data_IF_178499325709
#
_entry.id   IF_178499325709
#
_cell.length_a   1.000
_cell.length_b   1.000
_cell.length_c   1.000
_cell.angle_alpha   90.00
_cell.angle_beta   90.00
_cell.angle_gamma   90.00
#
_symmetry.space_group_name_H-M   'P 1'
#
loop_
_entity.id
_entity.type
_entity.pdbx_description
1 polymer ?
#
# COMPACT_ATOMS: atom_id res chain seq x y z
N UNK A 1 1.83 -21.33 24.51
CA UNK A 1 2.78 -20.78 23.31
C UNK A 1 1.74 -19.40 22.90
N UNK A 2 2.47 -18.27 22.41
CA UNK A 2 2.24 -17.40 22.02
C UNK A 2 2.27 -17.72 20.66
N UNK A 3 1.05 -17.85 20.08
CA UNK A 3 0.26 -18.24 18.65
C UNK A 3 1.26 -17.88 17.87
N UNK A 4 2.50 -17.86 17.31
CA UNK A 4 3.11 -17.39 16.00
C UNK A 4 2.47 -17.00 14.91
N UNK A 5 1.30 -17.74 14.63
CA UNK A 5 0.50 -17.84 13.49
C UNK A 5 0.20 -16.62 12.47
N UNK A 6 -0.07 -15.22 13.41
CA UNK A 6 0.06 -13.71 12.49
C UNK A 6 0.78 -13.04 13.32
N UNK A 7 1.89 -13.32 13.91
CA UNK A 7 2.68 -12.20 14.60
C UNK A 7 3.43 -11.62 13.01
N UNK A 8 3.52 -10.19 12.83
CA UNK A 8 4.30 -9.42 12.32
C UNK A 8 5.07 -8.19 12.98
N UNK A 9 6.28 -8.17 12.18
CA UNK A 9 7.42 -6.76 13.26
C UNK A 9 7.36 -5.70 11.76
N UNK A 10 6.29 -4.80 12.50
CA UNK A 10 6.39 -3.46 11.67
C UNK A 10 7.28 -2.57 11.73
N UNK A 11 8.23 -1.64 10.91
CA UNK A 11 8.81 -0.69 11.14
C UNK A 11 8.50 0.63 10.75
N UNK A 12 8.35 1.72 10.84
CA UNK A 12 7.93 2.96 10.49
C UNK A 12 8.54 4.11 10.22
N UNK A 13 9.25 4.52 9.13
CA UNK A 13 10.16 6.02 9.73
C UNK A 13 9.33 7.03 8.59
N UNK A 14 8.98 7.98 9.31
CA UNK A 14 8.20 9.20 8.54
C UNK A 14 9.57 10.26 7.96
N UNK A 15 10.16 10.35 6.69
CA UNK A 15 11.25 11.45 6.43
C UNK A 15 10.11 12.72 6.31
N UNK A 16 10.03 14.12 6.67
CA UNK A 16 9.80 15.05 6.72
C UNK A 16 8.40 15.34 6.69
N UNK A 17 7.73 14.71 7.37
CA UNK A 17 6.36 14.36 7.41
C UNK A 17 5.15 14.28 6.03
N UNK A 18 6.31 13.90 4.93
CA UNK A 18 5.91 13.56 3.08
C UNK A 18 5.80 12.41 2.93
N UNK A 19 7.08 11.45 3.33
CA UNK A 19 7.75 10.45 3.11
C UNK A 19 7.93 9.45 3.99
N UNK A 20 6.89 8.61 3.50
CA UNK A 20 7.01 7.03 4.62
C UNK A 20 7.43 5.89 4.35
N UNK A 21 8.48 5.38 5.25
CA UNK A 21 8.90 3.87 4.84
C UNK A 21 8.07 2.79 5.53
N UNK A 22 7.43 1.53 5.17
CA UNK A 22 7.24 0.40 6.23
C UNK A 22 8.01 -0.82 5.67
N UNK A 23 8.90 -1.22 6.17
CA UNK A 23 9.29 -2.58 6.10
C UNK A 23 8.62 -3.56 7.39
N UNK A 24 7.89 -4.41 6.86
CA UNK A 24 7.10 -5.46 7.40
C UNK A 24 7.20 -6.56 7.24
N UNK A 25 7.96 -7.14 8.65
CA UNK A 25 8.14 -8.98 8.53
C UNK A 25 7.09 -10.05 8.72
N UNK A 26 6.49 -10.45 8.47
CA UNK A 26 6.00 -11.65 8.46
C UNK A 26 6.23 -12.60 8.92
N UNK A 27 6.19 -13.04 10.28
CA UNK A 27 6.62 -14.44 10.76
C UNK A 27 6.05 -15.69 10.29
N UNK A 28 4.71 -15.41 10.16
CA UNK A 28 4.20 -16.35 9.89
C UNK A 28 4.35 -17.36 8.34
N UNK A 29 4.75 -15.65 7.62
CA UNK A 29 4.78 -16.35 5.78
C UNK A 29 6.44 -16.21 5.90
N UNK A 30 7.17 -15.91 7.08
CA UNK A 30 8.60 -16.12 7.03
C UNK A 30 9.12 -15.18 5.71
N UNK A 31 8.14 -13.79 5.37
CA UNK A 31 8.41 -12.84 3.99
C UNK A 31 8.59 -11.63 4.62
N UNK A 32 8.91 -10.72 3.82
CA UNK A 32 8.55 -9.61 3.94
C UNK A 32 7.95 -8.53 2.98
N UNK A 33 7.15 -7.65 3.37
CA UNK A 33 6.49 -6.74 3.10
C UNK A 33 7.22 -5.17 3.11
N UNK A 34 7.43 -4.57 1.66
CA UNK A 34 7.90 -3.30 1.77
C UNK A 34 7.07 -2.39 1.09
N UNK A 35 6.71 -1.31 1.77
CA UNK A 35 6.19 0.10 1.24
C UNK A 35 6.31 1.19 1.59
N UNK A 36 6.57 2.06 0.66
CA UNK A 36 6.88 3.14 0.55
C UNK A 36 5.84 4.31 0.31
N UNK A 37 5.37 5.30 0.95
CA UNK A 37 4.43 6.31 0.02
C UNK A 37 4.63 7.81 0.26
N UNK A 38 4.37 8.49 0.03
CA UNK A 38 4.79 9.96 -0.11
C UNK A 38 3.36 10.89 -0.59
N UNK A 39 3.41 11.86 0.45
CA UNK A 39 2.07 12.91 -0.03
C UNK A 39 2.90 13.76 -0.68
N UNK A 40 1.57 14.11 -1.76
CA UNK A 40 1.59 14.91 -3.28
C UNK A 40 0.72 15.81 -3.79
N UNK A 41 0.73 16.88 -4.39
CA UNK A 41 -0.70 17.75 -4.39
C UNK A 41 -1.69 18.24 -3.26
N UNK A 42 -1.00 18.70 -2.16
CA UNK A 42 -2.07 18.56 -0.98
C UNK A 42 -1.97 17.19 -0.73
N UNK A 43 -3.32 16.70 -0.87
CA UNK A 43 -4.00 15.84 0.03
C UNK A 43 -3.56 14.31 -0.26
N UNK A 44 -3.29 14.13 -1.74
CA UNK A 44 -2.84 13.20 -2.48
C UNK A 44 -1.54 12.26 -2.19
N UNK A 45 -1.68 11.14 -1.94
CA UNK A 45 -0.65 10.15 -1.60
C UNK A 45 -0.31 9.12 -2.72
N UNK A 46 0.77 8.88 -3.05
CA UNK A 46 1.45 7.89 -3.87
C UNK A 46 1.90 6.77 -2.78
N UNK A 47 1.55 5.78 -3.11
CA UNK A 47 1.98 4.33 -2.33
C UNK A 47 2.49 3.07 -3.28
N UNK A 48 4.17 3.30 -3.05
CA UNK A 48 4.33 1.69 -3.77
C UNK A 48 4.55 0.34 -2.64
N UNK A 49 3.70 -1.24 -2.97
CA UNK A 49 4.02 -1.97 -2.47
C UNK A 49 5.26 -3.51 -3.05
N UNK A 50 5.81 -3.98 -2.31
CA UNK A 50 6.43 -5.24 -2.76
C UNK A 50 6.08 -6.10 -2.06
N UNK A 51 5.39 -7.01 -1.87
CA UNK A 51 5.45 -8.38 -0.92
C UNK A 51 6.24 -9.79 -1.30
N UNK A 52 7.05 -10.21 -1.16
CA UNK A 52 8.33 -11.02 -1.56
C UNK A 52 7.91 -12.43 -1.77
N UNK A 53 6.90 -12.89 -0.59
CA UNK A 53 6.91 -14.06 -0.64
C UNK A 53 5.46 -14.96 -1.68
N UNK A 54 4.52 -13.73 -2.64
CA UNK A 54 3.58 -13.25 -3.60
C UNK A 54 4.71 -12.62 -4.63
N UNK A 55 5.97 -12.16 -4.77
CA UNK A 55 6.51 -11.38 -5.46
C UNK A 55 4.96 -10.25 -6.51
N UNK A 56 4.29 -9.80 -5.66
CA UNK A 56 3.26 -9.32 -5.79
C UNK A 56 3.72 -7.63 -5.72
N UNK A 57 3.97 -6.49 -6.94
CA UNK A 57 4.08 -5.09 -6.64
C UNK A 57 2.91 -4.51 -6.76
N UNK A 58 2.68 -3.75 -5.71
CA UNK A 58 1.61 -2.87 -6.28
C UNK A 58 2.08 -1.06 -6.25
N UNK A 59 1.23 -0.57 -6.85
CA UNK A 59 1.29 0.96 -6.90
C UNK A 59 -0.34 1.64 -6.81
N UNK A 60 -0.22 2.17 -6.06
CA UNK A 60 -1.46 2.98 -5.21
C UNK A 60 -1.49 5.27 -5.80
N UNK A 61 -2.33 5.45 -6.17
CA UNK A 61 -2.67 6.92 -5.92
C UNK A 61 -3.79 7.14 -5.30
N UNK A 62 -3.57 7.65 -3.69
CA UNK A 62 -5.05 8.19 -3.12
C UNK A 62 -5.32 9.35 -3.41
N UNK A 63 -6.29 10.00 -3.64
CA UNK A 63 -6.90 11.97 -2.70
C UNK A 63 -7.57 11.12 -1.51
N UNK A 64 -7.34 11.61 -0.15
CA UNK A 64 -8.14 11.62 0.65
C UNK A 64 -8.27 13.36 1.20
N UNK A 65 -9.26 13.60 0.53
CA UNK A 65 -10.39 14.96 0.78
C UNK A 65 -11.11 14.99 2.05
N UNK A 66 -11.00 15.81 2.76
CA UNK A 66 -12.14 16.44 3.64
C UNK A 66 -12.98 17.52 3.04
N UNK A 67 -13.11 17.78 2.07
CA UNK A 67 -14.51 18.73 1.55
C UNK A 67 -15.16 18.08 0.24
N UNK A 68 -14.33 16.95 -0.39
CA UNK A 68 -14.80 16.46 -1.83
C UNK A 68 -14.77 15.26 -2.01
N UNK A 69 -15.27 14.46 -3.28
CA UNK A 69 -14.83 13.33 -3.91
C UNK A 69 -13.42 13.01 -3.04
N UNK A 70 -13.28 11.75 -2.61
CA UNK A 70 -12.47 10.86 -2.67
C UNK A 70 -12.23 10.10 -4.02
N UNK A 71 -10.69 9.67 -4.40
CA UNK A 71 -10.61 8.34 -5.50
C UNK A 71 -9.98 7.55 -4.80
N UNK A 72 -9.39 6.87 -5.12
CA UNK A 72 -8.55 5.44 -5.27
C UNK A 72 -7.99 5.01 -6.77
N UNK A 73 -6.61 4.97 -7.48
CA UNK A 73 -6.45 4.35 -8.33
C UNK A 73 -5.25 3.57 -8.20
N UNK A 74 -5.69 2.05 -8.48
CA UNK A 74 -4.02 1.22 -8.32
C UNK A 74 -3.78 -0.16 -8.97
N UNK A 75 -2.63 -0.28 -9.45
CA UNK A 75 -2.51 -1.46 -10.18
C UNK A 75 -1.89 -2.29 -9.22
N UNK A 76 -1.20 -3.22 -10.23
CA UNK A 76 -1.03 -4.58 -9.48
C UNK A 76 -0.52 -5.64 -10.49
N UNK A 77 0.86 -6.14 -10.28
CA UNK A 77 1.40 -6.88 -10.89
C UNK A 77 1.78 -8.29 -10.04
N UNK A 78 1.89 -9.00 -10.74
CA UNK A 78 2.42 -10.50 -10.02
C UNK A 78 3.88 -11.01 -10.94
N UNK A 79 5.22 -10.63 -10.28
CA UNK A 79 6.33 -10.68 -11.13
C UNK A 79 6.92 -12.64 -10.77
N UNK A 80 5.90 -13.10 -10.20
CA UNK A 80 5.92 -14.95 -9.99
C UNK A 80 5.55 -15.45 -11.60
N UNK A 81 4.48 -14.61 -12.03
CA UNK A 81 3.82 -15.08 -13.16
C UNK A 81 4.63 -14.54 -14.73
N UNK A 82 4.31 -16.09 -15.55
CA UNK A 82 4.95 -15.96 -17.33
C UNK A 82 4.46 -14.90 -17.67
N UNK A 83 2.94 -14.88 -17.92
CA UNK A 83 2.69 -13.30 -18.54
C UNK A 83 1.98 -12.78 -17.38
N UNK A 84 3.08 -11.64 -17.61
CA UNK A 84 2.17 -10.16 -16.68
C UNK A 84 1.92 -8.91 -17.08
N UNK A 85 0.32 -9.65 -16.93
CA UNK A 85 -0.75 -8.71 -16.83
C UNK A 85 -1.19 -8.09 -15.97
N UNK A 86 -1.15 -6.75 -15.41
CA UNK A 86 -1.58 -6.12 -14.55
C UNK A 86 -2.89 -5.73 -14.45
N UNK A 87 -3.00 -5.97 -12.98
CA UNK A 87 -4.28 -5.74 -12.69
C UNK A 87 -4.52 -4.03 -12.57
N UNK A 88 -5.74 -3.33 -13.15
CA UNK A 88 -5.83 -1.99 -12.38
C UNK A 88 -7.46 -1.96 -11.95
N UNK A 89 -7.84 -0.92 -11.00
CA UNK A 89 -8.80 -0.88 -10.61
C UNK A 89 -8.59 0.90 -10.02
N UNK A 90 -9.81 1.19 -10.36
CA UNK A 90 -10.15 2.69 -10.02
C UNK A 90 -11.44 2.60 -9.00
N UNK A 91 -11.61 3.21 -8.34
CA UNK A 91 -12.78 3.97 -7.37
C UNK A 91 -13.00 5.47 -6.66
N UNK A 92 -14.18 5.73 -6.60
CA UNK A 92 -14.32 7.16 -5.87
C UNK A 92 -15.11 6.96 -4.87
N UNK A 93 -15.35 7.88 -3.97
CA UNK A 93 -15.86 7.70 -2.98
C UNK A 93 -16.63 9.05 -2.50
N UNK A 94 -17.84 8.70 -2.11
CA UNK A 94 -18.79 10.34 -1.95
C UNK A 94 -19.07 10.35 -0.39
N UNK A 95 -18.62 11.40 0.40
CA UNK A 95 -19.10 11.90 1.59
C UNK A 95 -20.13 12.81 1.81
N UNK A 96 -21.52 12.35 2.11
CA UNK A 96 -21.90 13.68 2.27
C UNK A 96 -22.28 13.79 3.48
N UNK A 97 -22.38 14.86 4.13
CA UNK A 97 -22.84 15.56 5.50
C UNK A 97 -24.46 15.35 5.37
N UNK A 98 -25.48 14.73 6.04
CA UNK A 98 -26.85 14.73 6.39
C UNK A 98 -27.11 15.42 7.38
#
# INVERSE_FOLDING_TARGET
MLGTENCKLKYTYVHGGLTTFEPCYDLAKNSWIFAASRKVYGDDVFRAMYQTSSKNLGLEWSRNSKLNMNFKVSASINLAEESKMPKLTAESTWNFEV
#
